data_IF_091926309263
#
_entry.id   IF_091926309263
#
_cell.length_a   1.000
_cell.length_b   1.000
_cell.length_c   1.000
_cell.angle_alpha   90.00
_cell.angle_beta   90.00
_cell.angle_gamma   90.00
#
_symmetry.space_group_name_H-M   'P 1'
#
loop_
_entity.id
_entity.type
_entity.pdbx_description
1 polymer ?
#
# COMPACT_ATOMS: atom_id res chain seq x y z
N UNK A 1 40.01 65.54 -8.64
CA UNK A 1 39.39 64.58 -7.71
C UNK A 1 38.20 63.60 -8.46
N UNK A 2 38.63 62.54 -8.62
CA UNK A 2 37.70 61.43 -9.61
C UNK A 2 36.49 60.93 -8.31
N UNK A 3 35.68 61.55 -8.41
CA UNK A 3 34.43 60.68 -7.07
C UNK A 3 33.80 59.53 -7.93
N UNK A 4 34.30 58.04 -7.37
CA UNK A 4 33.61 56.79 -7.68
C UNK A 4 32.15 56.68 -7.01
N UNK A 5 31.31 56.59 -7.61
CA UNK A 5 29.95 55.90 -7.27
C UNK A 5 29.90 54.64 -7.44
N UNK A 6 29.34 54.30 -5.55
CA UNK A 6 29.70 52.87 -5.57
C UNK A 6 27.96 52.69 -5.80
N UNK A 7 27.81 51.87 -6.81
CA UNK A 7 26.39 51.22 -7.23
C UNK A 7 26.36 50.03 -6.00
N UNK A 8 24.87 50.07 -5.32
CA UNK A 8 24.59 49.11 -4.49
C UNK A 8 24.27 47.90 -5.18
N UNK A 9 24.57 46.68 -4.66
CA UNK A 9 23.92 45.83 -5.78
C UNK A 9 22.22 45.62 -4.74
N UNK A 10 21.07 45.97 -5.17
CA UNK A 10 20.00 46.01 -4.79
C UNK A 10 18.79 44.98 -5.40
N UNK A 11 19.36 44.40 -6.47
CA UNK A 11 18.67 43.68 -7.45
C UNK A 11 18.97 42.56 -7.41
N UNK A 12 19.82 41.79 -6.80
CA UNK A 12 20.27 40.29 -6.58
C UNK A 12 19.24 39.46 -5.61
N UNK A 13 19.27 40.56 -4.40
CA UNK A 13 18.23 39.33 -2.89
C UNK A 13 16.75 39.17 -3.58
N UNK A 14 16.38 40.25 -4.56
CA UNK A 14 14.73 40.01 -5.10
C UNK A 14 14.40 38.45 -5.64
N UNK A 15 15.75 38.12 -6.52
CA UNK A 15 16.06 36.99 -7.41
C UNK A 15 15.94 35.48 -6.97
N UNK A 16 16.83 35.86 -5.53
CA UNK A 16 16.96 34.75 -4.82
C UNK A 16 15.66 34.14 -4.35
N UNK A 17 15.11 35.16 -3.87
CA UNK A 17 13.40 34.82 -3.31
C UNK A 17 12.24 34.16 -3.91
N UNK A 18 12.49 35.04 -4.87
CA UNK A 18 11.69 34.36 -6.33
C UNK A 18 11.84 32.93 -6.54
N UNK A 19 13.31 32.89 -6.94
CA UNK A 19 13.84 31.44 -7.23
C UNK A 19 13.60 30.24 -5.99
N UNK A 20 13.28 31.00 -4.57
CA UNK A 20 13.37 29.99 -3.44
C UNK A 20 11.66 29.84 -3.37
N UNK A 21 10.66 30.47 -3.92
CA UNK A 21 9.62 30.78 -3.80
C UNK A 21 9.07 29.90 -4.80
N UNK A 22 9.49 29.71 -6.11
CA UNK A 22 9.21 29.10 -6.97
C UNK A 22 9.46 27.69 -6.82
N UNK A 23 10.72 27.46 -6.14
CA UNK A 23 11.26 25.74 -5.42
C UNK A 23 10.51 25.16 -4.71
N UNK A 24 9.85 26.22 -3.68
CA UNK A 24 8.74 25.61 -2.55
C UNK A 24 7.46 25.45 -3.25
N UNK A 25 6.93 26.12 -4.02
CA UNK A 25 6.06 25.77 -5.04
C UNK A 25 5.92 24.59 -5.72
N UNK A 26 7.06 24.65 -5.92
CA UNK A 26 7.10 22.72 -7.09
C UNK A 26 7.51 21.84 -6.23
N UNK A 27 8.36 22.36 -5.17
CA UNK A 27 7.95 20.89 -4.02
C UNK A 27 7.07 21.02 -3.65
N UNK A 28 5.32 22.06 -3.14
CA UNK A 28 5.07 21.63 -2.72
C UNK A 28 3.60 20.96 -3.68
N UNK A 29 3.71 21.22 -4.94
CA UNK A 29 2.74 20.78 -6.09
C UNK A 29 2.94 19.46 -6.30
N UNK A 30 4.30 18.71 -6.26
CA UNK A 30 4.87 17.49 -5.90
C UNK A 30 5.51 16.77 -4.79
N UNK A 31 4.85 17.35 -3.98
CA UNK A 31 5.44 16.46 -2.38
C UNK A 31 3.90 15.30 -2.94
N UNK A 32 4.51 14.43 -2.06
CA UNK A 32 3.32 13.14 -2.42
C UNK A 32 2.35 13.14 -1.61
N UNK A 33 1.15 13.22 -1.56
CA UNK A 33 0.03 13.14 -0.78
C UNK A 33 0.37 12.51 0.49
N UNK A 34 1.00 12.77 1.88
CA UNK A 34 1.48 11.80 2.53
C UNK A 34 0.58 11.07 3.18
N UNK A 35 -0.67 11.23 2.99
CA UNK A 35 -1.71 10.45 3.63
C UNK A 35 -3.26 9.58 1.93
N UNK A 36 -2.35 10.05 1.19
CA UNK A 36 -3.19 8.87 0.31
C UNK A 36 -2.81 7.15 0.24
N UNK A 37 -3.88 6.49 1.00
CA UNK A 37 -3.54 5.27 1.33
C UNK A 37 -3.60 4.64 -0.21
N UNK A 38 -2.87 3.46 -0.87
CA UNK A 38 -2.95 3.13 -1.82
C UNK A 38 -3.46 1.91 -1.94
N UNK A 39 -4.42 0.91 -2.76
CA UNK A 39 -4.48 -0.33 -2.60
C UNK A 39 -3.51 -1.44 -3.22
N UNK A 40 -2.66 -2.20 -1.90
CA UNK A 40 -1.56 -2.92 -2.42
C UNK A 40 -2.31 -4.33 -2.52
N UNK A 41 -2.73 -4.89 -2.50
CA UNK A 41 -3.01 -5.83 -2.75
C UNK A 41 -4.79 -6.22 -2.76
N UNK A 42 -5.54 -6.63 -4.02
CA UNK A 42 -6.69 -6.80 -4.04
C UNK A 42 -6.98 -7.83 -4.78
N UNK A 43 -7.73 -8.57 -4.05
CA UNK A 43 -8.71 -9.86 -4.22
C UNK A 43 -10.38 -9.66 -4.60
N UNK A 44 -11.09 -9.73 -5.43
CA UNK A 44 -12.52 -9.64 -6.36
C UNK A 44 -13.10 -10.98 -6.09
N UNK A 45 -12.42 -12.12 -6.55
CA UNK A 45 -12.77 -13.38 -7.10
C UNK A 45 -13.45 -13.35 -8.61
N UNK A 46 -13.76 -12.72 -9.06
CA UNK A 46 -14.66 -12.04 -10.11
C UNK A 46 -14.82 -12.83 -11.75
N UNK A 47 -13.08 -13.43 -11.94
CA UNK A 47 -12.46 -14.49 -12.34
C UNK A 47 -12.47 -15.61 -12.61
N UNK A 48 -13.18 -15.84 -10.88
CA UNK A 48 -13.88 -17.14 -10.96
C UNK A 48 -14.88 -17.75 -11.78
N UNK A 49 -15.18 -19.28 -11.92
CA UNK A 49 -16.61 -19.22 -12.54
C UNK A 49 -17.67 -19.97 -11.33
N UNK A 50 -19.00 -19.87 -11.66
CA UNK A 50 -20.06 -19.89 -10.26
C UNK A 50 -20.11 -21.35 -9.98
N UNK A 51 -19.58 -22.26 -8.42
CA UNK A 51 -19.36 -23.18 -8.14
C UNK A 51 -18.01 -24.05 -8.68
N UNK A 52 -16.77 -23.80 -9.12
CA UNK A 52 -16.29 -24.00 -9.07
C UNK A 52 -14.51 -23.51 -8.37
N UNK A 53 -13.43 -23.82 -8.44
CA UNK A 53 -12.53 -23.12 -7.65
C UNK A 53 -12.58 -21.35 -7.92
N UNK A 54 -12.82 -20.87 -6.06
CA UNK A 54 -12.42 -19.25 -6.28
C UNK A 54 -11.43 -19.07 -7.15
N UNK A 55 -11.45 -17.59 -7.98
CA UNK A 55 -9.82 -17.06 -8.14
C UNK A 55 -8.95 -16.39 -6.78
N UNK A 56 -7.75 -17.36 -6.58
CA UNK A 56 -6.87 -16.62 -5.58
C UNK A 56 -5.85 -15.80 -5.95
N UNK A 57 -5.94 -15.59 -7.48
CA UNK A 57 -5.23 -14.36 -7.87
C UNK A 57 -5.38 -12.73 -7.57
N UNK A 58 -4.13 -12.34 -7.06
CA UNK A 58 -5.06 -10.86 -6.87
C UNK A 58 -5.34 -9.74 -8.15
N UNK A 59 -6.33 -8.71 -8.47
CA UNK A 59 -6.16 -8.17 -9.58
C UNK A 59 -5.19 -7.06 -9.05
N UNK A 60 -4.66 -6.09 -10.53
CA UNK A 60 -3.54 -5.33 -10.39
C UNK A 60 -3.82 -4.25 -11.44
N UNK A 61 -3.72 -3.07 -11.42
CA UNK A 61 -3.56 -1.84 -12.03
C UNK A 61 -1.42 -2.21 -13.11
N UNK A 62 -2.85 -2.86 -13.90
CA UNK A 62 -1.88 -3.19 -15.34
C UNK A 62 -1.75 -4.76 -15.45
N UNK A 63 -0.58 -5.09 -16.37
CA UNK A 63 -0.49 -6.57 -16.76
C UNK A 63 -0.70 -7.50 -15.67
N UNK A 64 -0.98 -8.82 -15.61
CA UNK A 64 -1.28 -9.29 -16.41
C UNK A 64 -2.75 -8.99 -16.92
N UNK A 65 -3.55 -8.85 -16.01
CA UNK A 65 -5.27 -8.66 -15.42
C UNK A 65 -5.80 -7.16 -15.86
N UNK A 66 -5.02 -6.14 -16.10
CA UNK A 66 -5.54 -4.94 -16.45
C UNK A 66 -6.64 -4.19 -15.68
N UNK A 67 -6.84 -4.62 -14.20
CA UNK A 67 -8.17 -4.02 -13.34
C UNK A 67 -7.13 -2.63 -12.57
N UNK A 68 -8.41 -1.46 -13.34
CA UNK A 68 -7.98 -0.22 -12.84
C UNK A 68 -7.90 0.25 -11.47
N UNK A 69 -8.73 -0.97 -10.60
CA UNK A 69 -9.42 -1.02 -9.37
C UNK A 69 -8.49 -1.62 -8.77
N UNK A 70 -7.17 -2.33 -9.28
CA UNK A 70 -6.59 -3.61 -9.11
C UNK A 70 -5.22 -3.06 -7.58
N UNK A 71 -5.03 -3.71 -6.93
CA UNK A 71 -3.54 -3.43 -6.07
C UNK A 71 -2.39 -3.20 -7.06
N UNK A 72 -1.55 -2.46 -6.17
CA UNK A 72 -0.44 -2.56 -6.77
C UNK A 72 0.35 -3.71 -7.04
N UNK A 73 0.66 -4.63 -6.37
CA UNK A 73 1.34 -6.11 -5.87
C UNK A 73 0.14 -7.19 -6.52
N UNK A 74 0.73 -7.93 -7.89
CA UNK A 74 1.08 -9.09 -7.77
C UNK A 74 0.66 -10.12 -7.15
N UNK A 75 -0.05 -10.77 -6.63
CA UNK A 75 -0.05 -12.11 -5.54
C UNK A 75 -0.81 -13.00 -5.76
N UNK A 76 -1.31 -14.46 -4.65
CA UNK A 76 -1.75 -15.36 -4.70
C UNK A 76 -1.89 -15.48 -3.69
N UNK A 77 -3.49 -15.93 -3.05
CA UNK A 77 -3.75 -16.66 -1.87
C UNK A 77 -3.41 -17.95 -2.31
N UNK A 78 -2.79 -18.57 -0.83
CA UNK A 78 -2.73 -19.72 -0.03
C UNK A 78 -3.73 -20.01 0.57
N UNK A 79 -4.27 -21.49 1.05
CA UNK A 79 -5.30 -21.73 2.00
C UNK A 79 -4.91 -23.00 2.20
N UNK A 80 -5.27 -23.34 4.01
CA UNK A 80 -5.36 -24.95 4.44
C UNK A 80 -6.63 -25.35 3.91
N UNK A 81 -7.80 -24.41 4.22
CA UNK A 81 -9.01 -24.44 4.28
C UNK A 81 -9.44 -25.76 2.98
N UNK A 82 -10.27 -26.75 3.40
CA UNK A 82 -10.17 -27.96 2.57
C UNK A 82 -11.81 -27.74 1.23
N UNK A 83 -12.74 -27.19 1.72
CA UNK A 83 -13.77 -26.78 1.06
C UNK A 83 -14.30 -25.37 0.38
N UNK A 84 -13.37 -25.05 -0.80
CA UNK A 84 -14.03 -23.67 -0.94
C UNK A 84 -15.22 -23.97 -2.37
N UNK A 85 -15.57 -22.78 -2.76
CA UNK A 85 -16.30 -22.60 -3.85
C UNK A 85 -16.39 -21.35 -4.21
N UNK A 86 -16.27 -20.65 -5.22
CA UNK A 86 -16.70 -19.57 -5.85
C UNK A 86 -18.47 -19.51 -5.41
N UNK A 87 -18.84 -18.43 -5.05
CA UNK A 87 -20.79 -18.13 -5.27
C UNK A 87 -20.88 -16.72 -5.84
N UNK A 88 -22.21 -16.41 -5.42
CA UNK A 88 -22.98 -15.04 -5.66
C UNK A 88 -21.75 -14.22 -4.65
N UNK A 89 -21.40 -13.09 -5.35
CA UNK A 89 -20.11 -11.68 -4.10
C UNK A 89 -21.08 -11.09 -4.42
N UNK A 90 -20.33 -9.78 -4.26
CA UNK A 90 -21.15 -8.28 -2.85
C UNK A 90 -20.46 -7.31 -3.93
N UNK A 91 -21.02 -6.05 -3.89
CA UNK A 91 -20.87 -4.89 -4.29
C UNK A 91 -19.83 -4.21 -3.11
N UNK A 92 -19.86 -4.80 -1.24
CA UNK A 92 -19.18 -4.21 -0.55
C UNK A 92 -17.97 -4.83 -0.38
N UNK A 93 -16.98 -3.91 0.22
CA UNK A 93 -15.51 -3.22 -0.04
C UNK A 93 -14.83 -3.38 -1.42
N UNK A 94 -15.76 -3.19 -2.33
CA UNK A 94 -14.99 -3.14 -3.54
C UNK A 94 -14.02 -1.94 -3.89
N UNK A 95 -12.67 -2.08 -4.98
CA UNK A 95 -12.24 -0.59 -4.90
C UNK A 95 -12.85 0.04 -5.68
N UNK A 96 -12.79 1.63 -5.71
CA UNK A 96 -13.07 2.60 -6.56
C UNK A 96 -11.71 2.53 -8.02
N UNK A 97 -12.84 1.98 -8.90
CA UNK A 97 -12.34 1.79 -10.44
C UNK A 97 -12.11 0.81 -10.94
N UNK A 98 -12.52 -0.71 -10.24
CA UNK A 98 -12.86 -1.75 -10.52
C UNK A 98 -13.78 -2.15 -11.67
N UNK A 99 -13.29 -2.76 -12.90
CA UNK A 99 -13.89 -2.84 -14.05
C UNK A 99 -15.41 -4.26 -13.44
N UNK A 100 -15.00 -4.74 -12.55
CA UNK A 100 -15.54 -6.35 -13.16
C UNK A 100 -16.84 -5.86 -11.98
N UNK A 101 -17.66 -5.00 -12.55
CA UNK A 101 -18.99 -4.67 -12.21
C UNK A 101 -20.12 -5.61 -12.24
N UNK A 102 -20.44 -6.85 -12.32
CA UNK A 102 -21.25 -7.70 -11.86
C UNK A 102 -21.75 -7.85 -10.72
N UNK A 103 -23.30 -8.09 -10.94
CA UNK A 103 -24.11 -8.08 -9.72
C UNK A 103 -25.40 -9.13 -9.61
N UNK A 104 -25.08 -10.21 -8.99
CA UNK A 104 -23.61 -10.77 -7.68
C UNK A 104 -22.52 -10.51 -8.65
N UNK A 105 -21.66 -10.42 -8.53
CA UNK A 105 -20.67 -10.62 -8.97
C UNK A 105 -20.30 -12.62 -8.15
N UNK A 106 -18.73 -12.04 -8.21
CA UNK A 106 -18.38 -13.77 -7.65
C UNK A 106 -17.89 -13.51 -6.29
N UNK A 107 -17.60 -14.43 -5.58
CA UNK A 107 -16.73 -14.13 -4.17
C UNK A 107 -16.06 -16.06 -3.59
N UNK A 108 -15.26 -15.92 -2.84
CA UNK A 108 -15.11 -17.40 -2.44
C UNK A 108 -15.84 -17.50 -1.16
N UNK A 109 -15.96 -18.71 -1.51
CA UNK A 109 -17.20 -19.00 -0.04
C UNK A 109 -16.94 -20.44 0.81
N UNK A 110 -16.71 -20.84 2.02
CA UNK A 110 -16.36 -21.79 2.83
C UNK A 110 -17.51 -22.84 2.88
N UNK A 111 -17.60 -23.72 2.53
CA UNK A 111 -18.45 -25.17 3.39
C UNK A 111 -18.25 -25.80 4.48
N UNK A 112 -18.86 -26.21 5.14
CA UNK A 112 -18.66 -27.17 6.69
C UNK A 112 -17.46 -26.49 7.64
N UNK A 113 -18.00 -25.32 7.71
CA UNK A 113 -16.91 -24.23 8.80
C UNK A 113 -16.39 -25.03 10.11
N UNK A 114 -17.11 -26.00 11.19
CA UNK A 114 -16.59 -26.55 12.09
C UNK A 114 -15.21 -27.37 11.48
N UNK A 115 -15.10 -27.59 10.35
CA UNK A 115 -14.16 -28.60 9.77
C UNK A 115 -12.69 -27.80 9.30
N UNK A 116 -13.22 -26.20 9.07
CA UNK A 116 -11.93 -25.67 9.01
C UNK A 116 -11.13 -24.62 10.01
N UNK A 117 -11.76 -24.85 11.11
CA UNK A 117 -11.67 -23.56 12.53
C UNK A 117 -9.70 -23.58 12.84
N UNK A 118 -9.49 -23.17 12.49
CA UNK A 118 -8.07 -22.64 12.46
C UNK A 118 -7.64 -22.85 11.44
N UNK A 119 -8.37 -22.93 10.32
CA UNK A 119 -7.72 -22.63 8.77
C UNK A 119 -7.69 -21.23 8.40
N UNK A 120 -6.78 -20.97 7.45
CA UNK A 120 -6.67 -19.79 7.27
C UNK A 120 -6.52 -19.24 5.50
N UNK A 121 -6.76 -18.45 5.20
CA UNK A 121 -6.03 -17.88 4.06
C UNK A 121 -4.90 -17.06 4.12
N UNK A 122 -3.72 -16.87 3.39
CA UNK A 122 -2.85 -15.90 3.26
C UNK A 122 -2.22 -15.51 2.06
N UNK A 123 -1.79 -14.05 2.02
CA UNK A 123 -1.21 -13.96 1.13
C UNK A 123 0.48 -13.50 1.18
N UNK A 124 1.39 -13.13 0.20
CA UNK A 124 2.72 -12.38 0.66
C UNK A 124 3.22 -10.98 -0.18
N UNK A 125 3.47 -10.46 -0.13
CA UNK A 125 4.18 -9.04 -0.67
C UNK A 125 5.70 -8.53 0.00
N UNK A 126 6.28 -7.73 -0.81
CA UNK A 126 6.78 -6.76 -0.37
C UNK A 126 6.52 -5.50 0.29
N UNK A 127 6.45 -5.05 1.49
CA UNK A 127 6.07 -4.12 2.06
C UNK A 127 7.09 -3.02 2.33
N UNK A 128 8.23 -3.14 2.19
CA UNK A 128 9.80 -2.29 2.34
C UNK A 128 9.36 -0.68 1.81
N UNK A 129 8.10 -0.16 1.12
CA UNK A 129 8.22 1.29 0.83
C UNK A 129 6.71 1.15 1.66
N UNK A 130 6.26 0.70 2.17
CA UNK A 130 4.85 0.66 2.74
C UNK A 130 4.96 0.51 4.26
N UNK A 131 3.96 1.60 5.27
CA UNK A 131 3.28 1.47 6.80
C UNK A 131 1.78 1.76 6.79
N UNK A 132 1.35 1.92 7.77
CA UNK A 132 0.32 1.94 8.14
C UNK A 132 -0.69 1.15 7.57
N UNK A 133 -0.37 0.18 7.25
CA UNK A 133 -1.65 -0.91 6.54
C UNK A 133 -2.67 -1.43 7.17
N UNK A 134 -3.40 -1.64 6.42
CA UNK A 134 -5.12 -1.65 6.88
C UNK A 134 -5.69 -2.87 5.96
N UNK A 135 -6.03 -4.03 6.50
CA UNK A 135 -6.36 -4.98 5.83
C UNK A 135 -8.12 -5.13 5.89
N UNK A 136 -9.13 -4.91 4.95
CA UNK A 136 -10.39 -5.26 5.14
C UNK A 136 -10.77 -6.24 3.80
N UNK A 137 -11.81 -6.43 4.44
CA UNK A 137 -13.04 -7.51 3.65
C UNK A 137 -14.39 -7.50 3.85
N UNK A 138 -15.30 -7.85 2.77
CA UNK A 138 -16.66 -8.23 2.88
C UNK A 138 -16.86 -9.57 3.07
N UNK A 139 -17.26 -9.84 4.24
CA UNK A 139 -18.26 -11.24 4.28
C UNK A 139 -19.54 -10.97 4.56
N UNK A 140 -20.32 -12.28 4.61
CA UNK A 140 -21.73 -12.62 5.21
C UNK A 140 -21.55 -13.91 6.13
N UNK A 141 -22.62 -14.38 6.76
CA UNK A 141 -22.37 -15.85 7.35
C UNK A 141 -23.89 -16.13 7.14
N UNK A 142 -24.27 -16.96 6.33
CA UNK A 142 -25.65 -17.61 5.96
C UNK A 142 -26.51 -18.26 7.38
N UNK A 143 -26.88 -17.77 7.97
CA UNK A 143 -27.31 -17.63 9.49
C UNK A 143 -26.50 -18.71 10.17
N UNK A 144 -25.19 -19.48 9.93
CA UNK A 144 -24.29 -20.19 10.60
C UNK A 144 -23.14 -19.89 9.94
N UNK A 145 -22.03 -20.08 10.24
CA UNK A 145 -20.70 -20.10 9.68
C UNK A 145 -19.62 -19.58 11.02
N UNK A 146 -18.18 -19.04 10.23
CA UNK A 146 -17.37 -18.84 11.22
C UNK A 146 -17.76 -17.64 11.95
N UNK A 147 -17.51 -16.98 13.19
CA UNK A 147 -17.81 -16.30 14.32
C UNK A 147 -16.99 -15.08 14.72
N UNK A 148 -15.77 -15.52 14.31
CA UNK A 148 -14.60 -14.62 14.86
C UNK A 148 -13.35 -14.78 13.22
N UNK A 149 -12.69 -13.58 13.08
CA UNK A 149 -11.69 -13.57 12.40
C UNK A 149 -10.25 -13.19 12.86
N UNK A 150 -9.58 -13.40 12.82
CA UNK A 150 -8.06 -13.11 13.76
C UNK A 150 -6.93 -12.82 12.54
N UNK A 151 -6.28 -11.60 11.95
CA UNK A 151 -4.91 -11.47 11.21
C UNK A 151 -4.14 -12.12 12.25
N UNK A 152 -2.59 -12.59 11.33
CA UNK A 152 -1.25 -12.66 11.88
C UNK A 152 -0.91 -12.31 10.50
N UNK A 153 0.32 -12.14 11.49
CA UNK A 153 1.51 -11.69 9.85
C UNK A 153 2.50 -12.04 10.53
N UNK A 154 3.22 -12.59 9.57
CA UNK A 154 5.23 -13.37 8.91
C UNK A 154 5.81 -12.06 8.72
N UNK A 155 7.14 -11.83 9.32
CA UNK A 155 8.03 -11.10 8.56
C UNK A 155 9.51 -11.83 7.88
N UNK A 156 9.03 -13.42 8.10
CA UNK A 156 10.14 -14.51 7.98
C UNK A 156 9.44 -15.10 7.10
N UNK A 157 8.88 -14.86 5.82
CA UNK A 157 8.23 -15.51 4.43
C UNK A 157 7.20 -16.61 5.04
N UNK A 158 6.63 -16.57 6.35
CA UNK A 158 5.73 -17.56 6.29
C UNK A 158 5.79 -17.99 7.66
N UNK A 159 7.33 -18.66 8.06
CA UNK A 159 7.78 -19.38 8.85
C UNK A 159 7.69 -19.15 10.51
N UNK A 160 7.57 -17.73 11.03
CA UNK A 160 6.82 -17.68 11.78
C UNK A 160 5.40 -16.35 11.76
N UNK A 161 4.40 -17.24 12.63
CA UNK A 161 3.30 -16.01 12.65
C UNK A 161 3.13 -15.53 13.99
N UNK A 162 2.97 -14.17 14.09
CA UNK A 162 2.72 -13.12 15.20
C UNK A 162 1.22 -12.98 15.18
N UNK A 163 0.60 -12.97 16.46
CA UNK A 163 -1.06 -12.66 16.34
C UNK A 163 -1.05 -11.44 16.44
N UNK A 164 -2.01 -10.44 15.71
CA UNK A 164 -2.32 -9.39 15.17
C UNK A 164 -4.10 -9.26 15.71
N UNK A 165 -4.97 -7.98 15.50
CA UNK A 165 -6.36 -7.78 15.94
C UNK A 165 -7.34 -9.09 15.78
N UNK A 166 -7.88 -8.98 16.12
CA UNK A 166 -9.34 -10.05 15.63
C UNK A 166 -10.81 -9.25 16.00
N UNK A 167 -11.86 -9.45 15.02
CA UNK A 167 -12.82 -9.19 14.58
C UNK A 167 -13.75 -10.28 14.81
N UNK A 168 -14.99 -10.13 15.78
CA UNK A 168 -16.06 -10.84 15.50
C UNK A 168 -17.14 -10.77 13.86
N UNK A 169 -17.15 -11.92 13.44
CA UNK A 169 -17.99 -12.37 12.27
C UNK A 169 -19.38 -12.63 12.60
N UNK A 170 -20.31 -11.42 12.40
CA UNK A 170 -21.67 -11.33 13.12
C UNK A 170 -22.07 -12.09 11.75
N UNK A 171 -23.51 -12.82 12.94
CA UNK A 171 -24.44 -13.59 11.95
C UNK A 171 -25.20 -12.80 11.54
N UNK A 172 -26.20 -12.91 10.25
CA UNK A 172 -27.16 -12.28 9.23
C UNK A 172 -26.95 -12.13 7.97
N UNK A 173 -27.94 -12.88 6.79
CA UNK A 173 -27.70 -12.87 5.58
C UNK A 173 -27.57 -11.19 4.99
N UNK A 174 -27.24 -10.73 5.39
CA UNK A 174 -26.66 -9.24 4.55
C UNK A 174 -24.62 -8.82 4.97
N UNK A 175 -24.38 -8.59 3.65
CA UNK A 175 -23.19 -8.43 4.01
C UNK A 175 -22.83 -7.55 5.20
N UNK A 176 -21.72 -7.78 5.61
CA UNK A 176 -20.50 -7.08 6.36
C UNK A 176 -19.60 -6.72 6.30
N UNK A 177 -19.05 -5.68 6.57
CA UNK A 177 -17.44 -5.50 6.60
C UNK A 177 -16.38 -5.76 7.88
N UNK A 178 -15.35 -6.10 7.44
CA UNK A 178 -14.51 -6.04 8.65
C UNK A 178 -13.37 -5.42 8.12
N UNK A 179 -12.62 -4.42 8.89
CA UNK A 179 -11.47 -3.94 8.42
C UNK A 179 -10.37 -4.32 10.19
N UNK A 180 -9.40 -4.19 9.49
CA UNK A 180 -8.08 -4.94 10.82
C UNK A 180 -6.75 -4.27 10.27
N UNK A 181 -6.65 -3.50 11.13
CA UNK A 181 -5.31 -2.84 11.47
C UNK A 181 -4.06 -3.92 11.16
N UNK A 182 -2.94 -3.74 10.52
CA UNK A 182 -1.89 -5.07 10.29
C UNK A 182 -1.15 -4.05 11.32
N UNK A 183 -0.62 -4.74 12.08
CA UNK A 183 0.67 -4.19 13.45
C UNK A 183 1.81 -3.58 12.47
N UNK A 184 2.26 -2.56 13.64
CA UNK A 184 3.44 -1.57 13.17
C UNK A 184 4.32 -2.91 12.88
N UNK A 185 4.58 -3.86 13.13
CA UNK A 185 6.08 -4.97 13.46
C UNK A 185 5.87 -5.44 12.31
N UNK A 186 4.43 -4.97 10.63
CA UNK A 186 5.00 -5.62 9.50
C UNK A 186 5.25 -4.26 8.36
N UNK A 187 5.07 -2.89 9.02
CA UNK A 187 5.61 -2.41 8.27
C UNK A 187 7.39 -2.30 8.15
N UNK A 188 7.49 -1.84 6.74
CA UNK A 188 8.80 -2.11 5.70
C UNK A 188 9.06 -3.64 6.01
N UNK A 189 8.50 -4.36 5.87
CA UNK A 189 8.85 -6.02 5.77
C UNK A 189 8.76 -6.74 4.49
N UNK A 190 10.01 -7.10 4.04
CA UNK A 190 10.16 -7.39 2.35
C UNK A 190 9.30 -8.18 2.12
N UNK A 191 9.26 -9.45 3.29
CA UNK A 191 8.91 -10.92 3.20
C UNK A 191 7.69 -10.92 4.00
N UNK A 192 6.99 -9.97 3.88
CA UNK A 192 5.75 -10.08 4.88
C UNK A 192 4.51 -10.65 3.84
N UNK A 193 3.95 -11.80 5.06
CA UNK A 193 3.16 -12.85 4.84
C UNK A 193 2.01 -12.35 5.51
N UNK A 194 0.94 -12.03 5.10
CA UNK A 194 -0.98 -11.31 6.00
C UNK A 194 -1.40 -12.82 6.27
N UNK A 195 -2.39 -13.59 7.16
CA UNK A 195 -2.97 -14.29 7.52
C UNK A 195 -4.03 -14.38 8.01
N UNK A 196 -5.11 -14.73 7.54
CA UNK A 196 -6.39 -14.05 8.50
C UNK A 196 -7.13 -16.21 8.58
N UNK A 197 -7.07 -16.41 10.01
CA UNK A 197 -7.42 -17.31 10.50
C UNK A 197 -9.33 -16.77 10.68
N UNK A 198 -9.21 -18.20 10.42
CA UNK A 198 -11.12 -18.14 11.15
C UNK A 198 -11.57 -19.19 11.72
N UNK A 199 -12.25 -18.68 12.75
CA UNK A 199 -12.83 -19.46 13.99
C UNK A 199 -13.98 -20.03 14.58
N UNK A 200 -14.30 -20.74 14.81
CA UNK A 200 -15.80 -20.60 15.64
C UNK A 200 -17.04 -21.14 14.91
N UNK A 201 -16.80 -21.72 13.56
CA UNK A 201 -17.54 -21.97 12.58
C UNK A 201 -18.34 -22.77 13.49
N UNK A 202 -19.54 -23.16 12.96
CA UNK A 202 -20.91 -23.67 13.40
C UNK A 202 -21.68 -24.67 12.34
N UNK A 203 -21.16 -24.40 11.09
CA UNK A 203 -22.41 -24.80 10.01
C UNK A 203 -21.45 -26.11 9.59
N UNK A 204 -22.38 -27.04 9.83
CA UNK A 204 -22.38 -28.89 9.61
C UNK A 204 -22.74 -29.16 8.21
N UNK A 205 -23.57 -28.62 7.17
CA UNK A 205 -24.19 -28.36 5.97
C UNK A 205 -22.99 -28.44 4.75
N UNK A 206 -23.77 -29.04 3.57
CA UNK A 206 -23.28 -28.83 2.60
C UNK A 206 -22.90 -27.67 1.68
N UNK A 207 -23.73 -26.46 1.97
CA UNK A 207 -24.44 -25.06 1.94
C UNK A 207 -23.12 -24.18 2.12
N UNK A 208 -22.51 -23.54 1.42
CA UNK A 208 -21.53 -22.51 1.71
C UNK A 208 -21.93 -21.26 2.69
N UNK A 209 -21.45 -21.12 3.36
CA UNK A 209 -22.07 -20.45 4.80
C UNK A 209 -21.48 -19.60 5.10
N UNK A 210 -19.73 -19.09 4.89
CA UNK A 210 -19.43 -18.05 5.39
C UNK A 210 -18.95 -17.55 3.99
N UNK A 211 -19.25 -16.68 3.40
CA UNK A 211 -18.91 -15.63 2.07
C UNK A 211 -17.64 -14.87 2.35
N UNK A 212 -17.29 -14.75 1.51
CA UNK A 212 -15.82 -13.51 1.87
C UNK A 212 -15.61 -12.82 0.38
N UNK A 213 -15.66 -11.52 0.28
CA UNK A 213 -14.90 -10.91 -1.15
C UNK A 213 -15.12 -9.65 -0.59
N UNK A 214 -13.76 -9.41 -1.69
CA UNK A 214 -13.28 -7.90 -1.91
C UNK A 214 -12.24 -7.96 -1.03
N UNK A 215 -11.34 -8.53 -0.96
CA UNK A 215 -10.15 -8.28 0.29
C UNK A 215 -9.08 -7.49 0.11
N UNK A 216 -9.06 -6.54 0.60
CA UNK A 216 -7.91 -5.43 0.10
C UNK A 216 -6.98 -5.07 1.18
N UNK A 217 -5.97 -5.06 0.41
CA UNK A 217 -4.91 -4.49 1.95
C UNK A 217 -4.42 -3.27 1.46
N UNK A 218 -5.05 -2.04 2.02
CA UNK A 218 -4.59 -0.56 1.77
C UNK A 218 -3.14 -0.17 2.82
N UNK A 219 -2.47 0.32 2.41
CA UNK A 219 -0.79 1.35 3.13
C UNK A 219 -0.47 2.61 2.59
N UNK A 220 0.20 3.18 3.67
CA UNK A 220 0.74 4.23 3.18
C UNK A 220 2.41 4.30 2.88
N UNK A 221 2.30 4.44 1.20
CA UNK A 221 3.69 4.53 1.22
C UNK A 221 5.01 5.79 1.82
N UNK A 222 5.72 5.44 2.21
CA UNK A 222 7.11 5.51 2.88
C UNK A 222 6.56 7.38 1.90
N UNK A 223 7.07 8.47 2.71
CA UNK A 223 6.99 10.17 1.57
C UNK A 223 8.20 10.18 1.25
N UNK A 224 8.51 10.31 -0.10
CA UNK A 224 9.57 10.40 -0.70
C UNK A 224 10.74 11.46 0.29
N UNK A 225 9.93 12.16 0.92
CA UNK A 225 10.93 12.83 1.92
C UNK A 225 12.41 12.32 2.14
N UNK A 226 12.90 10.79 1.98
CA UNK A 226 14.35 10.84 2.33
C UNK A 226 14.46 10.87 1.26
N UNK A 227 13.88 11.19 -0.09
CA UNK A 227 15.04 11.20 -1.41
C UNK A 227 14.98 12.77 -1.59
N UNK A 228 13.85 13.53 -1.08
CA UNK A 228 13.87 14.85 -0.74
C UNK A 228 15.25 15.59 -0.59
N UNK A 229 15.06 15.04 1.06
CA UNK A 229 15.91 15.03 2.25
C UNK A 229 17.39 15.00 1.42
N UNK A 230 17.73 13.88 1.17
CA UNK A 230 19.04 13.67 0.23
C UNK A 230 19.20 14.57 -0.82
N UNK A 231 18.84 15.17 -1.67
CA UNK A 231 18.54 16.36 -2.55
C UNK A 231 19.00 17.31 -2.31
N UNK A 232 17.28 17.75 -1.33
CA UNK A 232 17.73 18.99 -0.60
C UNK A 232 19.61 19.20 -0.24
N UNK A 233 20.32 18.24 1.00
CA UNK A 233 21.57 18.34 1.10
C UNK A 233 22.44 18.20 0.21
N UNK A 234 22.35 17.70 -0.70
CA UNK A 234 23.29 17.72 -2.53
C UNK A 234 23.31 19.46 -2.80
N UNK A 235 21.71 19.85 -2.84
CA UNK A 235 21.52 21.43 -3.30
C UNK A 235 21.87 21.87 -2.33
N UNK A 236 22.40 22.19 -1.20
CA UNK A 236 23.03 23.23 -0.10
C UNK A 236 24.63 22.94 -0.21
N UNK A 237 24.90 21.75 -0.46
CA UNK A 237 26.54 21.20 -0.93
C UNK A 237 26.82 21.70 -1.72
N UNK A 238 26.10 21.90 -2.52
CA UNK A 238 26.26 22.38 -4.35
C UNK A 238 26.35 24.05 -4.57
N UNK A 239 25.61 24.64 -3.08
CA UNK A 239 25.04 25.88 -3.66
C UNK A 239 26.38 26.69 -2.63
N UNK A 240 26.38 25.78 -1.03
CA UNK A 240 27.99 26.42 -0.61
C UNK A 240 29.26 25.96 -1.21
N UNK A 241 29.61 25.10 -2.41
CA UNK A 241 30.39 24.84 -3.23
C UNK A 241 30.72 26.31 -3.96
N UNK A 242 29.82 26.66 -4.57
CA UNK A 242 29.76 27.85 -5.22
C UNK A 242 29.77 29.20 -5.02
N UNK A 243 29.55 29.48 -3.51
CA UNK A 243 30.10 30.76 -2.84
C UNK A 243 31.81 30.86 -2.65
N UNK A 244 32.27 29.36 -1.66
CA UNK A 244 33.52 29.41 -1.55
C UNK A 244 34.50 30.02 -2.62
N UNK A 245 34.11 29.26 -3.76
CA UNK A 245 34.97 30.00 -5.15
C UNK A 245 34.83 30.72 -5.83
N UNK A 246 33.41 32.40 -5.14
CA UNK A 246 33.54 33.38 -5.51
C UNK A 246 34.79 34.19 -4.64
N UNK A 247 34.94 33.51 -3.28
CA UNK A 247 35.64 34.63 -2.26
C UNK A 247 37.10 33.82 -2.39
N UNK A 248 37.69 32.94 -3.47
CA UNK A 248 39.10 32.19 -3.34
C UNK A 248 39.40 33.52 -4.64
N UNK A 249 40.80 34.58 -4.38
CA UNK A 249 41.29 35.81 -5.08
C UNK A 249 42.07 34.86 -6.18
N UNK A 250 41.99 34.89 -7.32
CA UNK A 250 42.36 34.83 -8.48
C UNK A 250 44.13 35.28 -8.06
N UNK A 251 44.78 34.38 -7.93
CA UNK A 251 46.43 34.51 -7.36
C UNK A 251 46.27 34.94 -8.97
N UNK A 252 46.64 35.96 -9.50
CA UNK A 252 47.37 36.21 -11.26
C UNK A 252 48.96 35.94 -10.87
N UNK A 253 48.87 34.83 -11.91
CA UNK A 253 49.96 34.22 -12.28
C UNK A 253 51.01 35.19 -13.22
N UNK A 254 52.08 36.13 -12.16
CA UNK A 254 52.66 37.51 -12.64
C UNK A 254 53.31 36.56 -13.63
N UNK A 255 53.75 36.58 -14.65
CA UNK A 255 54.39 35.93 -15.83
C UNK A 255 55.27 37.29 -15.97
N UNK A 256 56.84 37.00 -14.96
CA UNK A 256 57.75 37.38 -15.14
C UNK A 256 58.85 37.38 -16.68
N UNK A 257 58.62 38.55 -17.73
CA UNK A 257 60.01 38.53 -19.13
C UNK A 257 61.39 38.58 -18.16
N UNK A 258 61.87 37.76 -18.39
CA UNK A 258 63.15 38.47 -18.33
C UNK A 258 63.72 38.44 -19.89
N UNK A 259 64.76 39.71 -20.11
CA UNK A 259 65.21 39.93 -21.20
C UNK A 259 66.27 38.58 -21.44
#
# INVERSE_FOLDING_TARGET
MRKFKTRRPRALRFRLLLIVAGALLLMAALAPKANAQNVLVYFNFEDATLGGPPDFTSDVVGAPDFNPGGGLVLTTITTNATNFAAVAGFLLNRTAGDIDTANPGLAGGFRTTPADNGSYIQFGLNATAFSNMSLSFAYTTAGNGFNTVQLFYSTDGGLNFTPGPSAPMLTGGQPHLVTLAVPVGADHQANLVLRLVFNGGTSMGNNLQTIIDNIQLVGVPEPTTVAGGLLGLLGLCWHQRRRIRLILPRCGFLRSRRA
#
